data_IF_700289654972
#
_entry.id   IF_700289654972
#
_cell.length_a   1.000
_cell.length_b   1.000
_cell.length_c   1.000
_cell.angle_alpha   90.00
_cell.angle_beta   90.00
_cell.angle_gamma   90.00
#
_symmetry.space_group_name_H-M   'P 1'
#
loop_
_entity.id
_entity.type
_entity.pdbx_description
1 polymer ?
#
# COMPACT_ATOMS: atom_id res chain seq x y z
N UNK A 1 -3.01 16.12 -14.55
CA UNK A 1 -4.57 14.96 -13.99
C UNK A 1 -4.12 14.52 -12.45
N UNK A 2 -4.53 13.79 -12.03
CA UNK A 2 -4.05 13.34 -10.34
C UNK A 2 -3.17 12.51 -11.12
N UNK A 3 -2.39 11.96 -10.13
CA UNK A 3 -1.26 10.91 -9.97
C UNK A 3 -1.90 9.43 -9.57
N UNK A 4 -2.56 8.51 -10.31
CA UNK A 4 -3.37 7.70 -10.48
C UNK A 4 -2.74 6.23 -10.32
N UNK A 5 -3.01 5.59 -9.62
CA UNK A 5 -2.34 4.26 -9.50
C UNK A 5 -3.52 3.30 -9.41
N UNK A 6 -3.73 1.80 -9.78
CA UNK A 6 -4.97 0.96 -9.75
C UNK A 6 -3.61 -0.96 -8.90
N UNK A 7 -4.39 -1.38 -7.94
CA UNK A 7 -4.14 -2.64 -7.45
C UNK A 7 -5.11 -3.54 -7.49
N UNK A 8 -4.74 -4.50 -7.55
CA UNK A 8 -5.80 -5.62 -7.54
C UNK A 8 -5.23 -6.39 -6.06
N UNK A 9 -6.76 -6.63 -5.84
CA UNK A 9 -6.49 -7.23 -4.44
C UNK A 9 -6.43 -9.23 -4.99
N UNK A 10 -5.67 -9.71 -4.11
CA UNK A 10 -5.50 -11.23 -3.98
C UNK A 10 -5.52 -11.51 -2.67
N UNK A 11 -5.76 -12.83 -2.28
CA UNK A 11 -5.66 -13.57 -0.94
C UNK A 11 -3.91 -13.79 -1.08
N UNK A 12 -3.12 -13.42 -1.44
CA UNK A 12 -1.69 -13.24 -1.29
C UNK A 12 -0.82 -12.10 -0.60
N UNK A 13 -1.76 -11.23 -0.95
CA UNK A 13 -1.43 -9.96 -1.42
C UNK A 13 -1.05 -9.31 0.52
N UNK A 14 0.21 -9.16 0.43
CA UNK A 14 0.65 -8.38 2.03
C UNK A 14 0.03 -7.21 2.52
N UNK A 15 0.59 -6.59 3.27
CA UNK A 15 0.32 -5.40 3.60
C UNK A 15 1.43 -3.99 3.59
N UNK A 16 2.39 -5.18 3.42
CA UNK A 16 3.45 -4.26 2.26
C UNK A 16 3.77 -4.16 0.91
N UNK A 17 3.01 -4.69 0.12
CA UNK A 17 2.65 -4.97 -1.36
C UNK A 17 1.60 -3.38 -1.60
N UNK A 18 0.83 -3.08 -0.54
CA UNK A 18 0.02 -1.73 -0.21
C UNK A 18 1.17 -0.79 0.08
N UNK A 19 1.26 -0.68 1.56
CA UNK A 19 2.29 0.17 2.12
C UNK A 19 3.30 1.09 1.51
N UNK A 20 4.03 -0.31 1.15
CA UNK A 20 5.69 -0.11 0.56
C UNK A 20 6.46 -1.21 1.92
N UNK A 21 7.83 -1.29 1.86
CA UNK A 21 8.50 -2.25 2.58
C UNK A 21 9.90 -1.08 2.31
N UNK A 22 10.67 -1.36 3.37
CA UNK A 22 11.85 -1.42 3.85
C UNK A 22 13.24 -2.24 3.13
N UNK A 23 14.13 -2.03 1.92
CA UNK A 23 14.77 -3.18 1.57
C UNK A 23 15.80 -2.79 1.95
N UNK A 24 17.18 -3.78 1.79
CA UNK A 24 18.28 -3.73 2.26
C UNK A 24 19.09 -3.78 0.97
N UNK A 25 19.64 -2.82 0.79
CA UNK A 25 20.61 -2.63 -0.32
C UNK A 25 21.63 -2.59 -0.28
N UNK A 26 22.91 -3.14 -1.27
CA UNK A 26 24.23 -3.45 -0.57
C UNK A 26 25.23 -2.74 -1.86
N UNK A 27 25.71 -1.40 -1.85
CA UNK A 27 26.47 -1.17 -3.04
C UNK A 27 27.47 -2.23 -3.21
N UNK A 28 28.21 -1.45 -4.24
CA UNK A 28 29.43 -2.14 -4.74
C UNK A 28 30.98 -2.67 -4.06
N UNK A 29 30.82 -1.16 -2.74
CA UNK A 29 31.52 -1.61 -1.46
C UNK A 29 31.03 -2.30 -0.57
N UNK A 30 30.34 -2.87 -0.16
CA UNK A 30 29.77 -3.94 0.59
C UNK A 30 28.77 -3.34 1.70
N UNK A 31 28.75 -2.35 1.90
CA UNK A 31 27.71 -0.75 2.82
C UNK A 31 26.52 -1.21 2.59
N UNK A 32 26.45 -2.19 3.64
CA UNK A 32 24.42 -2.28 3.61
C UNK A 32 23.73 -0.85 4.04
N UNK A 33 22.63 -0.58 2.75
CA UNK A 33 22.05 0.65 3.64
C UNK A 33 20.47 0.23 3.24
N UNK A 34 19.48 0.46 4.33
CA UNK A 34 18.26 0.12 3.65
C UNK A 34 17.41 1.35 3.23
N UNK A 35 16.60 1.29 2.06
CA UNK A 35 15.67 2.15 1.35
C UNK A 35 14.16 1.30 1.43
N UNK A 36 13.42 2.51 1.88
CA UNK A 36 12.01 2.50 1.78
C UNK A 36 11.85 2.48 0.26
N UNK A 37 11.00 1.54 -0.52
CA UNK A 37 10.23 1.17 -1.17
C UNK A 37 8.54 1.97 -1.15
N UNK A 38 8.26 2.39 -2.15
CA UNK A 38 6.63 3.47 -1.70
C UNK A 38 5.80 2.40 -2.37
N UNK A 39 5.00 1.97 -1.53
CA UNK A 39 3.42 1.30 -1.80
C UNK A 39 2.97 2.10 -3.10
N UNK A 40 1.47 1.13 -3.70
CA UNK A 40 0.52 2.17 -4.75
C UNK A 40 -0.05 2.75 -3.84
N UNK A 41 -0.07 2.73 -2.54
CA UNK A 41 -1.03 4.29 -1.75
C UNK A 41 -0.23 5.45 -2.10
N UNK A 42 1.16 5.84 -2.27
CA UNK A 42 1.54 6.95 -2.49
C UNK A 42 0.93 7.37 -3.72
N UNK A 43 -0.19 7.71 -4.41
CA UNK A 43 -0.68 8.21 -5.77
C UNK A 43 -2.35 9.05 -5.18
N UNK A 44 -2.64 9.85 -5.49
CA UNK A 44 -3.66 11.10 -5.46
C UNK A 44 -4.93 10.17 -5.45
N UNK A 45 -5.05 9.28 -6.51
CA UNK A 45 -6.12 7.92 -6.45
C UNK A 45 -5.59 6.68 -6.64
N UNK A 46 -6.04 5.91 -6.30
CA UNK A 46 -5.91 4.62 -5.82
C UNK A 46 -6.90 3.25 -6.63
N UNK A 47 -7.27 3.01 -7.36
CA UNK A 47 -7.92 1.82 -7.85
C UNK A 47 -7.64 0.48 -7.00
N UNK A 48 -8.73 0.48 -5.86
CA UNK A 48 -8.88 -0.98 -5.19
C UNK A 48 -9.56 -1.92 -6.07
N UNK A 49 -9.08 -2.64 -6.64
CA UNK A 49 -10.26 -3.83 -7.03
C UNK A 49 -10.41 -5.21 -6.46
N UNK A 50 -11.48 -5.43 -6.02
CA UNK A 50 -12.08 -6.96 -5.43
C UNK A 50 -11.28 -6.82 -3.80
N UNK A 51 -11.48 -5.71 -3.10
CA UNK A 51 -11.04 -5.04 -1.56
C UNK A 51 -10.96 -6.67 -0.81
N UNK A 52 -12.58 -6.88 -1.02
CA UNK A 52 -12.76 -8.48 -0.35
C UNK A 52 -12.11 -9.89 -0.05
N UNK A 53 -10.92 -9.87 -1.22
CA UNK A 53 -10.12 -10.78 -1.59
C UNK A 53 -8.96 -11.11 -0.82
N UNK A 54 -8.47 -10.09 -0.35
CA UNK A 54 -7.41 -9.62 1.00
C UNK A 54 -7.47 -10.36 2.00
N UNK A 55 -6.61 -10.82 2.56
CA UNK A 55 -7.21 -10.66 3.98
C UNK A 55 -7.32 -9.49 5.18
N UNK A 56 -8.13 -9.96 5.80
CA UNK A 56 -8.70 -8.73 7.35
C UNK A 56 -7.48 -7.97 7.66
N UNK A 57 -6.24 -8.52 7.83
CA UNK A 57 -5.02 -7.43 7.69
C UNK A 57 -4.59 -6.50 6.62
N UNK A 58 -4.59 -7.07 5.35
CA UNK A 58 -4.17 -6.12 4.16
C UNK A 58 -5.17 -5.10 3.90
N UNK A 59 -6.50 -5.21 4.16
CA UNK A 59 -7.54 -4.20 4.19
C UNK A 59 -7.59 -3.39 5.09
N UNK A 60 -7.35 -3.57 6.16
CA UNK A 60 -7.03 -2.85 7.76
C UNK A 60 -5.88 -2.13 7.63
N UNK A 61 -4.73 -2.30 7.14
CA UNK A 61 -3.60 -1.67 6.76
C UNK A 61 -4.07 -0.46 5.20
N UNK A 62 -4.79 -1.01 4.48
CA UNK A 62 -4.92 0.26 3.85
C UNK A 62 -5.85 1.24 4.26
N UNK A 63 -7.38 0.68 4.86
CA UNK A 63 -8.22 1.46 5.93
C UNK A 63 -7.46 2.87 6.95
N UNK A 64 -6.03 1.98 7.46
CA UNK A 64 -5.58 2.90 8.60
C UNK A 64 -4.84 3.95 7.46
N UNK A 65 -3.92 3.88 6.62
CA UNK A 65 -3.65 5.08 5.74
C UNK A 65 -4.62 5.76 5.03
N UNK A 66 -5.50 5.35 5.22
CA UNK A 66 -6.67 6.27 4.10
C UNK A 66 -6.88 7.51 6.11
N UNK A 67 -7.26 6.93 6.62
CA UNK A 67 -7.70 7.34 8.02
C UNK A 67 -6.86 8.40 8.57
N UNK A 68 -5.83 7.75 8.41
CA UNK A 68 -4.66 8.67 8.81
C UNK A 68 -3.58 9.49 8.07
N UNK A 69 -3.99 9.37 6.70
CA UNK A 69 -2.73 10.26 5.41
C UNK A 69 -1.39 10.14 5.80
N UNK A 70 -1.18 8.80 6.17
CA UNK A 70 -0.23 8.63 6.44
C UNK A 70 0.33 6.99 6.73
N UNK A 71 1.59 6.54 6.63
CA UNK A 71 1.92 5.45 6.73
C UNK A 71 3.43 5.33 8.03
N UNK A 72 3.32 4.20 8.49
CA UNK A 72 4.70 4.13 9.17
C UNK A 72 5.49 2.68 9.21
N UNK A 73 6.83 2.69 8.39
CA UNK A 73 7.19 1.83 7.44
C UNK A 73 8.55 1.93 8.49
N UNK A 74 9.44 0.22 9.52
CA UNK A 74 10.40 0.44 10.12
C UNK A 74 10.64 2.02 10.89
N UNK A 75 9.39 1.95 11.65
CA UNK A 75 9.67 3.19 12.37
C UNK A 75 9.66 4.68 12.06
N UNK A 76 9.69 4.48 10.55
CA UNK A 76 9.85 5.96 9.71
C UNK A 76 8.45 6.45 9.24
N UNK A 77 7.84 7.10 9.70
CA UNK A 77 6.75 8.19 8.76
C UNK A 77 6.88 8.52 7.32
N UNK A 78 6.12 8.09 6.80
CA UNK A 78 5.75 8.67 5.39
C UNK A 78 4.13 9.40 5.38
N UNK A 79 4.17 10.55 4.30
CA UNK A 79 3.08 10.77 4.41
C UNK A 79 2.50 10.61 3.03
N UNK A 80 1.06 10.56 2.75
CA UNK A 80 0.65 10.36 1.81
C UNK A 80 0.14 11.54 0.67
N UNK A 81 0.46 11.47 -0.41
CA UNK A 81 0.38 12.54 -1.55
C UNK A 81 -1.14 12.97 -0.96
N UNK A 82 -1.16 14.69 -1.48
CA UNK A 82 -3.01 15.30 -1.50
C UNK A 82 -3.16 15.91 -2.42
N UNK A 83 -4.57 15.85 -2.73
CA UNK A 83 -5.24 14.69 -2.22
C UNK A 83 -5.27 13.41 -2.25
N UNK A 84 -5.60 12.48 -1.05
CA UNK A 84 -5.77 11.01 -1.51
C UNK A 84 -6.81 10.44 -1.33
N UNK A 85 -7.41 9.56 -2.38
CA UNK A 85 -8.62 9.12 -3.16
C UNK A 85 -8.39 7.34 -3.00
N UNK A 86 -9.21 7.02 -2.70
CA UNK A 86 -9.43 5.33 -3.19
C UNK A 86 -11.12 5.24 -3.54
N UNK A 87 -10.49 4.19 -4.76
CA UNK A 87 -12.13 4.03 -5.25
C UNK A 87 -12.05 2.43 -5.40
N UNK A 88 -12.49 1.32 -4.41
CA UNK A 88 -12.50 0.39 -4.00
C UNK A 88 -13.42 -0.58 -4.61
N UNK A 89 -13.74 -1.63 -5.31
CA UNK A 89 -14.43 -2.79 -5.66
C UNK A 89 -14.57 -3.86 -5.36
N UNK A 90 -15.74 -4.53 -4.92
CA UNK A 90 -15.75 -5.56 -4.10
C UNK A 90 -16.26 -6.70 -4.71
N UNK A 91 -16.06 -8.18 -5.06
CA UNK A 91 -16.53 -9.14 -5.96
C UNK A 91 -17.64 -9.79 -4.21
N UNK A 92 -19.25 -9.56 -5.34
CA UNK A 92 -19.90 -10.46 -4.21
C UNK A 92 -20.00 -11.33 -3.98
N UNK A 93 -19.15 -12.66 -4.53
CA UNK A 93 -19.33 -13.71 -4.45
C UNK A 93 -18.64 -14.26 -3.31
N UNK A 94 -18.04 -13.45 -2.79
CA UNK A 94 -16.76 -14.00 -1.46
C UNK A 94 -17.07 -13.49 -0.11
N UNK A 95 -18.49 -13.26 -0.48
CA UNK A 95 -19.25 -13.38 0.99
C UNK A 95 -19.78 -14.46 1.21
N UNK A 96 -19.20 -15.65 2.07
CA UNK A 96 -19.31 -17.09 2.31
C UNK A 96 -18.56 -17.14 3.70
#
# INVERSE_FOLDING_TARGET
GLDSRRIQFTPDLMPSDILGSEVMEQDEFGKRSFRFISGPIFAQLLMADEINRASPRTQSALLQAMQEYHVTIAGARHDLPSPFHVLATQNPLEQE
#
